data_IF_962606115281
#
_entry.id   IF_962606115281
#
_cell.length_a   1.000
_cell.length_b   1.000
_cell.length_c   1.000
_cell.angle_alpha   90.00
_cell.angle_beta   90.00
_cell.angle_gamma   90.00
#
_symmetry.space_group_name_H-M   'P 1'
#
loop_
_entity.id
_entity.type
_entity.pdbx_description
1 polymer ?
#
# COMPACT_ATOMS: atom_id res chain seq x y z
N UNK A 1 11.79 -13.74 -13.01
CA UNK A 1 13.01 -13.14 -13.70
C UNK A 1 13.59 -13.27 -14.80
N UNK A 2 13.36 -12.80 -16.20
CA UNK A 2 13.69 -13.01 -17.62
C UNK A 2 15.30 -12.12 -17.48
N UNK A 3 16.34 -12.74 -17.34
CA UNK A 3 17.61 -12.44 -17.71
C UNK A 3 17.96 -11.22 -16.47
N UNK A 4 17.32 -11.40 -15.28
CA UNK A 4 17.82 -10.28 -14.55
C UNK A 4 16.72 -9.30 -14.20
N UNK A 5 15.73 -9.09 -15.00
CA UNK A 5 14.66 -8.11 -15.09
C UNK A 5 13.68 -8.37 -14.49
N UNK A 6 12.88 -7.53 -13.67
CA UNK A 6 11.78 -7.17 -13.35
C UNK A 6 10.86 -6.23 -13.91
N UNK A 7 9.54 -7.17 -14.78
CA UNK A 7 9.18 -6.04 -15.05
C UNK A 7 7.66 -5.48 -14.16
N UNK A 8 8.41 -4.36 -14.12
CA UNK A 8 7.02 -3.44 -13.30
C UNK A 8 5.61 -2.75 -14.00
N UNK A 9 4.90 -2.17 -13.44
CA UNK A 9 3.84 -1.61 -13.79
C UNK A 9 3.70 0.17 -13.16
N UNK A 10 3.68 1.24 -13.37
CA UNK A 10 3.10 1.95 -12.62
C UNK A 10 1.79 2.43 -13.27
N UNK A 11 1.00 2.79 -12.46
CA UNK A 11 -0.36 3.02 -13.10
C UNK A 11 -1.26 3.88 -11.72
N UNK A 12 -2.24 5.01 -12.60
CA UNK A 12 -3.11 5.87 -11.60
C UNK A 12 -4.12 5.69 -12.21
N UNK A 13 -5.31 5.12 -11.25
CA UNK A 13 -6.66 4.87 -11.45
C UNK A 13 -7.37 6.07 -11.30
N UNK A 14 -8.64 5.99 -12.11
CA UNK A 14 -9.50 7.05 -11.79
C UNK A 14 -9.88 6.83 -10.61
N UNK A 15 -10.16 8.08 -9.86
CA UNK A 15 -10.24 7.88 -8.36
C UNK A 15 -12.18 9.22 -8.34
N UNK A 16 -12.39 8.75 -7.69
CA UNK A 16 -13.70 9.56 -6.81
C UNK A 16 -13.85 9.84 -5.42
N UNK A 17 -13.38 10.99 -5.12
CA UNK A 17 -13.36 11.29 -3.45
C UNK A 17 -14.10 10.64 -2.70
N UNK A 18 -13.63 9.42 -1.93
CA UNK A 18 -14.69 8.82 -0.62
C UNK A 18 -15.57 7.54 -1.21
N UNK A 19 -15.41 7.35 -2.37
CA UNK A 19 -16.09 6.18 -3.05
C UNK A 19 -15.24 4.83 -3.33
N UNK A 20 -14.82 4.36 -2.24
CA UNK A 20 -14.13 2.91 -1.87
C UNK A 20 -14.16 2.18 -2.72
N UNK A 21 -15.42 1.39 -3.25
CA UNK A 21 -16.11 0.69 -4.00
C UNK A 21 -15.41 0.97 -5.20
N UNK A 22 -15.84 1.95 -5.79
CA UNK A 22 -15.72 2.72 -6.95
C UNK A 22 -14.39 2.36 -7.66
N UNK A 23 -13.12 3.05 -6.42
CA UNK A 23 -11.68 3.51 -6.58
C UNK A 23 -11.64 1.87 -6.84
N UNK A 24 -12.10 0.67 -5.50
CA UNK A 24 -11.37 -0.31 -5.64
C UNK A 24 -11.90 -1.13 -7.36
N UNK A 25 -12.90 -0.82 -7.65
CA UNK A 25 -12.99 -1.10 -9.21
C UNK A 25 -12.42 -1.25 -9.87
N UNK A 26 -11.73 0.44 -10.10
CA UNK A 26 -10.74 1.12 -11.09
C UNK A 26 -9.30 0.58 -10.64
N UNK A 27 -8.82 0.52 -9.21
CA UNK A 27 -7.46 -0.47 -9.15
C UNK A 27 -7.46 -1.84 -9.30
N UNK A 28 -8.74 -2.45 -9.42
CA UNK A 28 -8.75 -4.29 -9.45
C UNK A 28 -8.51 -4.50 -11.33
N UNK A 29 -9.24 -2.83 -12.35
CA UNK A 29 -9.04 -2.78 -13.52
C UNK A 29 -7.48 -2.78 -14.03
N UNK A 30 -6.60 -2.22 -13.27
CA UNK A 30 -5.24 -1.47 -13.63
C UNK A 30 -4.46 -2.94 -13.06
N UNK A 31 -4.74 -3.37 -12.06
CA UNK A 31 -4.22 -4.54 -11.85
C UNK A 31 -4.15 -5.51 -12.66
N UNK A 32 -5.34 -6.29 -13.03
CA UNK A 32 -5.43 -7.40 -14.53
C UNK A 32 -5.25 -7.01 -15.62
N UNK A 33 -4.75 -5.20 -16.01
CA UNK A 33 -4.31 -5.11 -17.65
C UNK A 33 -2.42 -5.13 -17.03
N UNK A 34 -2.11 -4.79 -15.87
CA UNK A 34 -0.62 -4.90 -15.50
C UNK A 34 -0.23 -6.69 -15.31
N UNK A 35 -1.27 -7.49 -15.13
CA UNK A 35 -1.19 -8.95 -15.14
C UNK A 35 -1.10 -9.64 -16.72
N UNK A 36 -2.22 -9.10 -17.38
CA UNK A 36 -2.00 -9.63 -18.35
C UNK A 36 -1.02 -8.45 -19.83
N UNK A 37 -0.18 -8.11 -18.90
CA UNK A 37 1.30 -7.85 -19.82
C UNK A 37 2.53 -8.59 -19.07
N UNK A 38 2.10 -9.37 -18.20
CA UNK A 38 3.43 -9.95 -17.59
C UNK A 38 3.59 -9.37 -16.62
N UNK A 39 3.47 -8.24 -16.08
CA UNK A 39 4.11 -7.46 -14.66
C UNK A 39 3.84 -8.31 -13.62
N UNK A 40 5.38 -8.08 -13.17
CA UNK A 40 5.42 -9.45 -11.64
C UNK A 40 5.14 -8.07 -10.77
N UNK A 41 5.05 -7.00 -11.09
CA UNK A 41 4.54 -5.55 -9.54
C UNK A 41 4.11 -4.92 -10.10
N UNK A 42 2.92 -4.03 -9.66
CA UNK A 42 2.26 -2.74 -10.34
C UNK A 42 1.75 -1.89 -8.66
N UNK A 43 2.52 -0.64 -8.94
CA UNK A 43 2.45 0.19 -8.02
C UNK A 43 1.19 1.30 -8.21
N UNK A 44 0.74 1.56 -7.19
CA UNK A 44 -0.48 2.41 -7.29
C UNK A 44 -0.40 3.79 -6.47
N UNK A 45 -0.91 4.96 -6.68
CA UNK A 45 -0.82 6.14 -5.96
C UNK A 45 -0.94 5.95 -3.96
N UNK A 46 -0.58 6.74 -3.35
CA UNK A 46 -0.56 6.82 -2.31
C UNK A 46 -2.26 7.47 -2.18
N UNK A 47 -2.81 6.83 -1.14
CA UNK A 47 -4.69 6.88 -0.92
C UNK A 47 -5.41 7.06 -2.48
N UNK A 48 -4.98 6.20 -3.22
CA UNK A 48 -5.59 5.87 -4.53
C UNK A 48 -7.35 4.90 -3.71
N UNK A 49 -6.98 4.40 -2.65
CA UNK A 49 -8.19 3.61 -2.49
C UNK A 49 -9.27 4.91 -2.07
N UNK A 50 -8.74 5.91 -1.97
CA UNK A 50 -10.07 6.77 -0.82
C UNK A 50 -10.18 8.22 -1.67
N UNK A 51 -9.00 8.69 -2.17
CA UNK A 51 -8.82 10.10 -2.76
C UNK A 51 -7.92 10.71 -1.29
N UNK A 52 -6.80 11.18 -1.02
CA UNK A 52 -6.56 12.42 -0.20
C UNK A 52 -7.35 13.18 0.53
N UNK A 53 -8.05 13.99 -0.53
CA UNK A 53 -9.16 14.91 -0.20
C UNK A 53 -10.68 14.48 0.73
N UNK A 54 -10.53 13.70 1.61
CA UNK A 54 -11.74 12.61 2.00
C UNK A 54 -11.85 13.59 3.13
N UNK A 55 -10.72 14.28 3.98
CA UNK A 55 -11.44 15.34 4.95
C UNK A 55 -11.85 14.73 6.00
N UNK A 56 -12.81 15.47 6.80
CA UNK A 56 -13.88 14.51 7.88
C UNK A 56 -14.01 13.35 8.21
N UNK A 57 -14.16 13.16 6.98
CA UNK A 57 -14.61 11.24 6.13
C UNK A 57 -13.74 10.07 7.12
N UNK A 58 -12.48 10.63 7.00
CA UNK A 58 -11.03 9.72 7.54
C UNK A 58 -11.56 9.82 8.93
N UNK A 59 -12.08 10.75 10.05
CA UNK A 59 -12.88 10.48 11.09
C UNK A 59 -13.79 9.59 11.74
N UNK A 60 -14.57 9.26 10.23
CA UNK A 60 -16.15 7.86 10.26
C UNK A 60 -15.73 6.44 10.79
N UNK A 61 -15.89 6.18 11.48
CA UNK A 61 -15.77 4.53 11.87
C UNK A 61 -16.23 3.39 10.80
N UNK A 62 -17.49 4.39 9.93
CA UNK A 62 -18.09 3.31 8.68
C UNK A 62 -17.42 3.42 7.39
N UNK A 63 -16.74 5.04 7.35
CA UNK A 63 -15.85 5.09 6.33
C UNK A 63 -14.77 3.93 6.20
N UNK A 64 -13.62 4.36 7.34
CA UNK A 64 -12.52 2.79 7.58
C UNK A 64 -13.14 1.76 7.53
N UNK A 65 -14.24 0.90 7.53
CA UNK A 65 -14.94 -0.04 7.76
C UNK A 65 -15.37 -0.36 5.80
N UNK A 66 -15.61 0.64 5.16
CA UNK A 66 -15.95 0.26 3.81
C UNK A 66 -14.86 0.30 2.91
N UNK A 67 -13.63 0.92 3.60
CA UNK A 67 -12.22 0.64 2.75
C UNK A 67 -11.60 -0.27 3.31
N UNK A 68 -12.19 -0.78 4.01
CA UNK A 68 -11.82 -2.76 4.74
C UNK A 68 -12.12 -3.38 3.20
N UNK A 69 -13.48 -3.60 3.19
CA UNK A 69 -14.24 -4.18 2.75
C UNK A 69 -13.28 -4.43 0.89
N UNK A 70 -13.26 -2.68 0.95
CA UNK A 70 -12.37 -2.55 -0.96
C UNK A 70 -11.23 -2.73 -1.13
N UNK A 71 -10.49 -3.14 -0.16
CA UNK A 71 -9.00 -3.85 0.22
C UNK A 71 -9.69 -5.47 0.22
N UNK A 72 -10.53 -5.91 0.80
CA UNK A 72 -10.80 -7.29 0.88
C UNK A 72 -11.19 -7.75 -0.77
N UNK A 73 -11.85 -6.92 -1.47
CA UNK A 73 -11.98 -7.14 -2.91
C UNK A 73 -10.93 -6.71 -3.97
N UNK A 74 -9.99 -6.10 -3.75
CA UNK A 74 -8.84 -5.78 -4.09
C UNK A 74 -7.69 -7.49 -3.82
N UNK A 75 -7.89 -7.82 -3.02
CA UNK A 75 -6.62 -8.77 -2.69
C UNK A 75 -7.64 -10.24 -3.65
N UNK A 76 -8.74 -10.15 -3.14
CA UNK A 76 -9.33 -11.46 -3.76
C UNK A 76 -9.26 -11.61 -5.28
N UNK A 77 -9.71 -10.11 -5.98
CA UNK A 77 -8.80 -10.04 -7.39
C UNK A 77 -7.42 -10.38 -7.64
N UNK A 78 -6.79 -10.90 -7.02
CA UNK A 78 -5.69 -11.16 -7.01
C UNK A 78 -5.02 -12.89 -6.94
N UNK A 79 -5.93 -13.30 -6.27
CA UNK A 79 -6.06 -15.05 -6.31
C UNK A 79 -5.83 -15.33 -7.81
N UNK A 80 -6.24 -14.87 -8.92
CA UNK A 80 -6.09 -15.27 -10.56
C UNK A 80 -4.41 -15.01 -10.69
N UNK A 81 -3.63 -14.04 -10.39
CA UNK A 81 -2.68 -13.39 -10.83
C UNK A 81 -1.06 -13.81 -10.09
N UNK A 82 0.18 -13.72 -10.80
CA UNK A 82 0.96 -13.90 -9.99
C UNK A 82 1.50 -12.58 -9.81
N UNK A 83 1.17 -11.16 -9.89
CA UNK A 83 1.38 -10.18 -9.97
C UNK A 83 1.18 -9.43 -8.22
N UNK A 84 2.00 -9.34 -7.76
CA UNK A 84 1.90 -8.28 -6.32
C UNK A 84 1.74 -6.84 -7.06
N UNK A 85 0.68 -6.75 -6.07
CA UNK A 85 -0.28 -5.19 -6.34
C UNK A 85 0.29 -4.49 -4.97
N UNK A 86 0.71 -2.72 -4.87
CA UNK A 86 1.14 -2.18 -4.04
C UNK A 86 -0.15 -0.66 -4.47
N UNK A 87 -1.01 -0.42 -3.33
CA UNK A 87 -1.50 0.84 -3.58
C UNK A 87 -1.51 1.53 -2.21
N UNK A 88 -2.07 2.57 -2.16
CA UNK A 88 -2.34 3.80 -1.12
C UNK A 88 -3.69 3.12 -0.31
N UNK A 89 -3.85 3.18 1.20
CA UNK A 89 -5.25 3.59 1.43
C UNK A 89 -5.23 3.61 2.97
N UNK A 90 -6.15 4.32 3.69
CA UNK A 90 -6.15 4.68 5.32
C UNK A 90 -6.29 3.04 5.90
N UNK A 91 -5.62 2.75 6.89
CA UNK A 91 -5.46 2.13 7.72
C UNK A 91 -5.52 2.13 9.34
N UNK A 92 -6.69 1.73 10.20
CA UNK A 92 -6.48 2.14 11.00
C UNK A 92 -5.79 0.30 11.80
N UNK A 93 -5.45 1.04 13.01
CA UNK A 93 -4.63 0.20 14.05
C UNK A 93 -4.15 0.77 15.34
N UNK A 94 -5.04 -0.02 16.59
CA UNK A 94 -5.33 0.51 17.67
C UNK A 94 -6.22 1.69 17.36
N UNK A 95 -5.97 2.34 18.03
CA UNK A 95 -6.64 4.14 18.32
C UNK A 95 -6.38 5.38 16.94
N UNK A 96 -5.26 4.79 16.21
CA UNK A 96 -4.51 5.50 15.56
C UNK A 96 -5.11 5.38 13.83
N UNK A 97 -5.47 6.05 13.17
CA UNK A 97 -5.28 6.23 11.36
C UNK A 97 -4.09 6.54 10.97
N UNK A 98 -3.98 5.49 10.17
CA UNK A 98 -2.30 5.76 9.15
C UNK A 98 -2.40 5.82 7.58
N UNK A 99 -1.74 6.41 7.55
CA UNK A 99 -1.55 6.72 5.73
C UNK A 99 -0.55 5.38 5.68
N UNK A 100 -0.90 4.74 4.66
CA UNK A 100 -0.55 3.03 4.14
C UNK A 100 -0.26 2.79 2.86
N UNK A 101 0.79 2.15 2.71
CA UNK A 101 0.66 1.45 1.05
C UNK A 101 0.29 -0.18 1.45
N UNK A 102 -0.71 -0.80 1.09
CA UNK A 102 -0.88 -2.10 1.27
C UNK A 102 -0.12 -3.10 0.15
N UNK A 103 -0.21 -4.41 0.76
CA UNK A 103 0.60 -5.09 -0.54
C UNK A 103 -0.32 -6.15 -0.68
N UNK A 104 -0.86 -6.77 -1.69
CA UNK A 104 -1.25 -8.25 -1.70
C UNK A 104 -0.74 -8.58 -2.84
N UNK A 105 -1.14 -10.11 -2.88
CA UNK A 105 -0.76 -11.49 -3.62
C UNK A 105 -1.08 -12.33 -3.05
N UNK A 106 -1.76 -12.92 -4.56
CA UNK A 106 -2.53 -14.26 -4.65
C UNK A 106 -3.60 -14.42 -3.53
N UNK A 107 -4.36 -13.26 -3.11
CA UNK A 107 -5.67 -13.39 -2.36
C UNK A 107 -5.67 -12.40 -1.00
N UNK A 108 -4.12 -12.84 -0.81
CA UNK A 108 -3.80 -12.37 0.60
C UNK A 108 -3.21 -10.75 0.65
N UNK A 109 -3.20 -10.27 1.86
CA UNK A 109 -2.06 -9.32 2.43
C UNK A 109 -1.35 -9.30 3.45
N UNK A 110 -0.34 -9.27 2.37
CA UNK A 110 1.51 -9.67 2.51
C UNK A 110 1.88 -8.59 3.56
N UNK A 111 1.42 -7.77 3.61
CA UNK A 111 1.79 -6.85 4.41
C UNK A 111 1.36 -4.93 4.00
N UNK A 112 1.74 -4.06 5.52
CA UNK A 112 1.49 -2.92 4.91
C UNK A 112 2.69 -1.87 5.69
N UNK A 113 2.75 -1.18 4.89
CA UNK A 113 3.68 0.14 5.16
C UNK A 113 3.27 1.38 5.10
N UNK A 114 3.34 1.67 6.83
CA UNK A 114 2.60 2.67 7.10
C UNK A 114 3.75 4.19 6.90
N UNK A 115 2.82 4.91 6.50
CA UNK A 115 3.75 6.45 6.35
C UNK A 115 4.70 6.92 7.68
N UNK A 116 5.86 7.20 7.60
CA UNK A 116 6.50 7.93 8.61
C UNK A 116 6.27 8.86 8.85
N UNK A 117 6.93 9.38 8.13
CA UNK A 117 7.15 11.47 8.03
C UNK A 117 6.14 11.75 7.65
N UNK A 118 4.77 12.56 7.72
CA UNK A 118 3.82 13.05 7.71
C UNK A 118 3.98 14.66 6.95
N UNK A 119 3.70 15.00 5.98
CA UNK A 119 3.45 16.36 5.72
C UNK A 119 2.73 17.44 6.52
N UNK A 120 2.87 18.72 5.90
CA UNK A 120 2.14 19.56 6.62
C UNK A 120 0.48 19.74 6.36
N UNK A 121 -0.53 19.22 7.50
CA UNK A 121 -1.86 18.92 7.42
C UNK A 121 -2.23 17.66 7.48
N UNK A 122 -1.25 16.79 7.43
CA UNK A 122 -1.65 14.94 7.05
C UNK A 122 -1.73 14.57 8.79
N UNK A 123 -0.78 15.51 9.80
CA UNK A 123 -0.83 14.90 10.76
C UNK A 123 -2.09 14.94 12.04
N UNK A 124 -3.42 15.85 10.98
CA UNK A 124 -5.18 15.95 11.44
C UNK A 124 -5.62 14.60 11.19
N UNK A 125 -5.08 13.88 10.46
CA UNK A 125 -6.00 12.85 10.35
C UNK A 125 -5.13 11.38 10.38
N UNK A 126 -3.84 11.63 10.16
CA UNK A 126 -3.06 10.50 10.20
C UNK A 126 -1.89 10.71 11.44
N UNK A 127 -1.86 9.47 11.85
CA UNK A 127 -0.49 9.47 13.14
C UNK A 127 0.94 8.71 12.36
N UNK A 128 1.81 9.62 12.77
CA UNK A 128 3.61 8.96 12.23
C UNK A 128 3.41 7.55 12.40
N UNK A 129 4.10 6.64 11.78
CA UNK A 129 3.86 5.30 12.13
C UNK A 129 4.87 4.89 13.17
N UNK A 130 6.19 5.89 12.84
CA UNK A 130 7.18 5.76 14.35
C UNK A 130 6.23 5.29 15.54
N UNK A 131 5.75 5.56 16.01
CA UNK A 131 4.28 5.08 17.05
C UNK A 131 4.04 3.54 17.10
N UNK A 132 4.31 2.85 15.75
CA UNK A 132 3.85 1.37 15.72
C UNK A 132 5.14 0.93 15.58
N UNK A 133 4.54 -0.14 17.30
CA UNK A 133 6.37 -1.29 17.76
C UNK A 133 6.88 -2.57 17.00
N UNK A 134 7.47 -2.50 16.95
CA UNK A 134 8.12 -3.30 15.64
C UNK A 134 7.44 -4.86 16.00
N UNK A 135 7.57 -5.03 14.85
CA UNK A 135 6.89 -6.81 14.99
C UNK A 135 4.85 -6.56 15.39
N UNK A 136 4.55 -5.23 14.99
CA UNK A 136 2.90 -5.22 14.88
C UNK A 136 2.36 -5.86 13.72
N UNK A 137 0.90 -6.00 14.44
CA UNK A 137 0.41 -6.84 12.87
C UNK A 137 -1.07 -5.75 12.87
N UNK A 138 -1.67 -6.02 12.03
CA UNK A 138 -3.12 -5.50 11.76
C UNK A 138 -3.85 -6.14 11.24
N UNK A 139 -5.05 -6.69 11.71
CA UNK A 139 -6.65 -7.43 11.25
C UNK A 139 -7.36 -5.96 9.93
N UNK A 140 -7.13 -6.76 8.72
CA UNK A 140 -7.58 -6.21 7.57
C UNK A 140 -8.24 -7.21 6.23
N UNK A 141 -9.57 -6.75 6.01
CA UNK A 141 -9.93 -7.70 5.13
C UNK A 141 -10.29 -8.99 5.37
N UNK A 142 -10.75 -9.29 6.99
CA UNK A 142 -10.50 -10.33 7.40
C UNK A 142 -9.30 -11.02 7.39
N UNK A 143 -8.23 -10.56 7.25
CA UNK A 143 -6.92 -10.98 7.30
C UNK A 143 -5.78 -10.47 8.38
N UNK A 144 -4.78 -10.95 9.07
CA UNK A 144 -3.70 -10.87 10.27
C UNK A 144 -2.92 -10.80 9.43
N UNK A 145 -2.11 -9.43 9.05
CA UNK A 145 -0.68 -8.90 8.30
C UNK A 145 -0.10 -8.27 9.07
N UNK A 146 1.41 -8.09 8.80
CA UNK A 146 2.96 -7.14 9.09
C UNK A 146 2.19 -5.80 9.23
N UNK A 147 2.26 -5.04 9.99
CA UNK A 147 2.50 -3.28 9.53
C UNK A 147 3.60 -2.92 10.39
N UNK A 148 4.61 -1.82 9.66
CA UNK A 148 5.29 -1.14 10.53
C UNK A 148 5.88 -0.14 9.07
N UNK A 149 7.30 0.33 9.23
CA UNK A 149 7.74 1.43 8.46
C UNK A 149 8.50 0.86 7.17
N UNK A 150 9.26 -0.24 7.91
CA UNK A 150 10.55 -0.36 6.54
C UNK A 150 10.50 -1.66 6.68
N UNK A 151 9.22 -2.39 6.21
CA UNK A 151 9.21 -3.82 5.62
C UNK A 151 10.17 -3.91 4.25
N UNK A 152 10.73 -4.91 3.92
CA UNK A 152 11.42 -5.77 3.19
C UNK A 152 10.83 -7.34 2.88
N UNK A 153 10.05 -7.12 1.69
CA UNK A 153 9.16 -7.78 0.89
C UNK A 153 9.95 -8.58 -0.23
N UNK A 154 10.33 -10.10 0.25
CA UNK A 154 11.01 -11.36 -0.58
C UNK A 154 10.38 -12.27 -1.33
N UNK A 155 10.47 -12.34 -3.07
CA UNK A 155 9.99 -13.02 -3.49
C UNK A 155 11.41 -14.14 -3.67
N UNK A 156 10.65 -15.14 -4.32
CA UNK A 156 12.25 -16.61 -5.43
C UNK A 156 12.69 -15.46 -5.76
N UNK A 157 12.59 -14.60 -6.67
CA UNK A 157 13.31 -13.51 -7.84
C UNK A 157 13.91 -12.42 -7.11
N UNK A 158 13.02 -12.03 -6.45
CA UNK A 158 13.70 -10.16 -6.01
C UNK A 158 13.26 -9.75 -4.80
N UNK A 159 13.33 -8.71 -4.14
CA UNK A 159 13.45 -8.43 -3.18
C UNK A 159 13.16 -6.86 -3.56
N UNK A 160 11.88 -6.01 -2.41
CA UNK A 160 11.45 -4.23 -2.67
C UNK A 160 11.40 -4.10 -0.89
N UNK A 161 11.61 -3.05 -1.23
CA UNK A 161 10.80 -1.70 0.26
C UNK A 161 10.16 -0.83 -0.59
N UNK A 162 9.17 -0.05 0.38
CA UNK A 162 8.05 0.67 0.43
C UNK A 162 8.30 1.70 1.27
N UNK A 163 8.35 3.23 0.66
CA UNK A 163 8.50 4.66 1.39
C UNK A 163 7.32 5.37 1.14
N UNK A 164 6.38 5.90 1.80
CA UNK A 164 5.47 6.44 0.84
C UNK A 164 5.23 7.85 0.81
N UNK A 165 4.68 7.81 -0.25
CA UNK A 165 4.78 9.27 -0.42
C UNK A 165 5.76 10.14 -0.38
N UNK A 166 5.96 11.58 -0.17
CA UNK A 166 6.82 12.23 0.38
C UNK A 166 8.59 11.75 1.27
N UNK A 167 7.97 10.67 1.21
CA UNK A 167 8.85 10.38 2.50
C UNK A 167 10.76 10.39 1.62
N UNK A 168 10.48 9.76 0.25
CA UNK A 168 11.64 10.04 -0.74
C UNK A 168 12.57 10.99 -0.80
N UNK A 169 11.71 12.02 -0.33
CA UNK A 169 12.25 13.34 -0.43
C UNK A 169 13.28 13.49 1.05
N UNK A 170 12.74 12.94 2.21
CA UNK A 170 13.65 13.72 3.13
C UNK A 170 14.72 13.53 3.32
N UNK A 171 15.30 14.44 4.18
CA UNK A 171 16.90 14.05 4.14
C UNK A 171 17.43 12.83 4.55
N UNK A 172 16.87 11.57 5.34
CA UNK A 172 17.09 10.27 5.35
C UNK A 172 16.01 9.44 5.10
N UNK A 173 15.92 9.31 3.90
CA UNK A 173 15.01 8.43 3.22
C UNK A 173 14.70 7.32 3.61
N UNK A 174 13.79 6.58 4.09
CA UNK A 174 13.91 5.04 4.34
C UNK A 174 14.38 4.26 3.47
N UNK A 175 14.13 4.85 2.17
CA UNK A 175 14.42 3.61 1.10
C UNK A 175 15.99 3.30 1.33
N UNK A 176 16.88 4.23 1.96
CA UNK A 176 17.99 4.13 1.48
C UNK A 176 18.64 2.85 2.86
N UNK A 177 18.31 2.80 4.18
CA UNK A 177 18.67 2.09 4.87
C UNK A 177 17.89 0.66 4.62
N UNK A 178 16.83 0.44 3.51
CA UNK A 178 16.25 -0.54 3.36
C UNK A 178 17.17 -1.18 2.19
N UNK A 179 17.56 -0.55 0.74
CA UNK A 179 18.45 -0.69 0.26
C UNK A 179 19.75 -1.38 0.74
N UNK A 180 20.27 -0.99 2.06
CA UNK A 180 21.47 -1.32 2.81
C UNK A 180 20.91 -2.90 3.51
N UNK A 181 19.74 -2.82 3.66
CA UNK A 181 19.12 -3.93 4.45
C UNK A 181 18.99 -4.92 3.44
N UNK A 182 19.51 -5.08 1.93
CA UNK A 182 19.09 -6.14 1.07
C UNK A 182 17.79 -5.57 -0.08
N UNK A 183 17.10 -4.56 0.00
CA UNK A 183 16.11 -4.62 -0.87
C UNK A 183 16.57 -4.05 -2.07
N UNK A 184 16.37 -4.94 -3.33
CA UNK A 184 16.51 -4.68 -4.99
C UNK A 184 15.32 -3.66 -5.33
N UNK A 185 14.73 -2.97 -4.97
CA UNK A 185 13.98 -2.16 -5.51
C UNK A 185 13.25 -0.97 -4.80
N UNK A 186 12.84 0.11 -4.48
CA UNK A 186 12.36 0.45 -3.62
C UNK A 186 11.21 1.36 -4.32
N UNK A 187 9.79 1.19 -3.78
CA UNK A 187 8.53 1.90 -4.24
C UNK A 187 8.44 2.72 -4.19
N UNK A 188 7.33 3.61 -4.49
CA UNK A 188 7.41 4.95 -3.71
C UNK A 188 6.10 5.12 -4.28
N UNK A 189 3.98 4.95 -3.70
CA UNK A 189 3.69 4.97 -4.50
C UNK A 189 2.91 6.38 -4.07
#
# INVERSE_FOLDING_TARGET
MEYGFVKAAVAVPQISTGECHYNAGSIISLIDDAASKGCEIVLLPELCLTSSNCGDLFGQPFFIHECCKAIAAIAESTVKHNTIAVFGAPIQHDNSLYNCAVVVHKGKVEGIVAKNTLQDGESRWFASAVTIPAGSTVTVAGQTAPIGTSHIFRTEEFSFGIEVGSEAASPTPAGADMAVAGAEIILNP
#
